data_IF_523057631130
#
_entry.id   IF_523057631130
#
_cell.length_a   1.000
_cell.length_b   1.000
_cell.length_c   1.000
_cell.angle_alpha   90.00
_cell.angle_beta   90.00
_cell.angle_gamma   90.00
#
_symmetry.space_group_name_H-M   'P 1'
#
loop_
_entity.id
_entity.type
_entity.pdbx_description
1 polymer ?
#
# COMPACT_ATOMS: atom_id res chain seq x y z
N UNK A 1 -64.53 7.73 15.10
CA UNK A 1 -62.77 7.54 14.91
C UNK A 1 -62.64 6.27 15.74
N UNK A 2 -62.26 5.07 15.07
CA UNK A 2 -61.16 4.33 15.88
C UNK A 2 -59.89 4.46 15.57
N UNK A 3 -59.37 4.68 16.21
CA UNK A 3 -57.31 4.48 16.21
C UNK A 3 -56.96 3.46 16.59
N UNK A 4 -56.39 2.99 15.32
CA UNK A 4 -55.79 1.79 14.94
C UNK A 4 -54.50 2.00 15.70
N UNK A 5 -53.90 1.60 16.77
CA UNK A 5 -52.33 1.59 17.39
C UNK A 5 -51.69 0.43 16.54
N UNK A 6 -51.19 0.65 15.86
CA UNK A 6 -50.26 -0.46 14.96
C UNK A 6 -49.06 -0.66 15.99
N UNK A 7 -49.07 -2.41 16.57
CA UNK A 7 -48.33 -2.80 17.20
C UNK A 7 -47.03 -2.81 16.53
N UNK A 8 -46.28 -2.21 17.29
CA UNK A 8 -44.49 -1.90 17.18
C UNK A 8 -44.19 -3.47 16.49
N UNK A 9 -43.35 -3.44 15.31
CA UNK A 9 -43.06 -4.23 14.83
C UNK A 9 -41.71 -4.99 15.34
N UNK A 10 -41.84 -5.64 16.01
CA UNK A 10 -40.72 -6.68 16.92
C UNK A 10 -39.21 -6.65 16.11
N UNK A 11 -39.41 -7.24 14.90
CA UNK A 11 -38.38 -7.06 13.59
C UNK A 11 -37.46 -6.02 13.18
N UNK A 12 -36.30 -5.86 13.06
CA UNK A 12 -36.14 -4.95 12.05
C UNK A 12 -36.26 -5.35 10.73
N UNK A 13 -36.63 -4.19 9.78
CA UNK A 13 -36.15 -4.81 8.62
C UNK A 13 -34.69 -5.31 7.84
N UNK A 14 -34.79 -6.14 6.63
CA UNK A 14 -33.20 -6.35 6.40
C UNK A 14 -32.94 -5.31 5.77
N UNK A 15 -33.30 -4.45 5.35
CA UNK A 15 -32.77 -3.41 4.32
C UNK A 15 -32.79 -2.24 5.30
N UNK A 16 -32.71 -1.89 6.49
CA UNK A 16 -32.34 -1.03 8.03
C UNK A 16 -30.57 -2.24 8.42
N UNK A 17 -30.16 -3.12 8.05
CA UNK A 17 -29.41 -3.72 8.32
C UNK A 17 -27.61 -3.16 7.67
N UNK A 18 -26.94 -3.74 7.85
CA UNK A 18 -25.33 -3.02 7.32
C UNK A 18 -25.27 -3.80 5.98
N UNK A 19 -25.83 -4.61 5.76
CA UNK A 19 -25.79 -5.30 4.83
C UNK A 19 -25.56 -4.88 3.16
N UNK A 20 -24.57 -5.01 2.92
CA UNK A 20 -24.12 -4.63 1.22
C UNK A 20 -22.86 -3.49 1.43
N UNK A 21 -22.99 -3.22 2.65
CA UNK A 21 -21.89 -2.29 3.42
C UNK A 21 -20.27 -3.23 3.18
N UNK A 22 -19.08 -2.19 2.93
CA UNK A 22 -17.89 -3.24 2.40
C UNK A 22 -17.63 -3.56 3.45
N UNK A 23 -18.34 -3.09 5.22
CA UNK A 23 -17.87 -3.22 6.26
C UNK A 23 -18.96 -4.03 7.40
N UNK A 24 -20.15 -4.25 6.27
CA UNK A 24 -21.28 -4.39 7.19
C UNK A 24 -21.69 -6.09 7.17
N UNK A 25 -23.17 -6.38 7.84
CA UNK A 25 -23.30 -7.71 7.81
C UNK A 25 -23.52 -8.66 6.65
N UNK A 26 -22.93 -10.15 6.60
CA UNK A 26 -22.28 -10.68 5.00
C UNK A 26 -21.11 -9.79 4.06
N UNK A 27 -20.23 -9.59 4.93
CA UNK A 27 -19.14 -8.89 4.38
C UNK A 27 -18.15 -9.13 2.69
N UNK A 28 -17.40 -8.80 2.14
CA UNK A 28 -17.80 -8.47 0.99
C UNK A 28 -16.76 -9.70 0.34
N UNK A 29 -15.92 -10.11 1.32
CA UNK A 29 -15.19 -11.65 0.84
C UNK A 29 -15.71 -13.08 1.15
N UNK A 30 -16.40 -12.95 2.02
CA UNK A 30 -17.07 -13.90 2.66
C UNK A 30 -18.47 -14.73 2.06
N UNK A 31 -18.84 -15.96 2.27
CA UNK A 31 -19.80 -16.93 1.12
C UNK A 31 -20.58 -16.62 2.11
N UNK A 32 -21.54 -16.13 2.86
CA UNK A 32 -22.76 -16.57 3.40
C UNK A 32 -24.34 -16.72 2.50
N UNK A 33 -24.54 -17.93 3.59
CA UNK A 33 -26.32 -18.15 3.15
C UNK A 33 -27.18 -17.52 3.89
N UNK A 34 -28.03 -16.51 3.21
CA UNK A 34 -28.79 -15.96 4.10
C UNK A 34 -30.32 -16.87 4.46
N UNK A 35 -30.89 -17.65 5.63
CA UNK A 35 -32.02 -17.90 5.51
C UNK A 35 -32.84 -16.73 6.17
N UNK A 36 -34.05 -17.10 6.11
CA UNK A 36 -35.34 -16.30 6.71
C UNK A 36 -35.48 -16.74 8.24
N UNK A 37 -35.88 -16.08 9.18
CA UNK A 37 -36.71 -16.25 10.19
C UNK A 37 -37.47 -16.91 10.50
N UNK A 38 -38.02 -17.83 10.93
CA UNK A 38 -39.58 -17.99 10.90
C UNK A 38 -40.01 -17.96 12.73
N UNK A 39 -40.93 -17.45 13.31
CA UNK A 39 -40.70 -17.48 14.57
C UNK A 39 -41.59 -19.25 14.90
N UNK A 40 -40.66 -19.61 16.13
CA UNK A 40 -41.18 -20.77 16.63
C UNK A 40 -40.55 -21.98 16.12
N UNK A 41 -39.76 -21.82 14.45
CA UNK A 41 -39.02 -22.80 13.72
C UNK A 41 -37.81 -23.11 13.59
N UNK A 42 -37.23 -21.26 13.40
CA UNK A 42 -36.11 -21.40 13.30
C UNK A 42 -35.93 -21.06 14.75
N UNK A 43 -34.36 -22.37 14.83
CA UNK A 43 -33.80 -22.19 15.98
C UNK A 43 -32.70 -21.57 16.03
N UNK A 44 -31.78 -20.85 16.85
CA UNK A 44 -30.33 -20.36 16.47
C UNK A 44 -29.46 -21.24 17.05
N UNK A 45 -29.10 -22.22 16.06
CA UNK A 45 -28.18 -23.30 16.87
C UNK A 45 -26.58 -23.05 16.44
N UNK A 46 -26.22 -22.75 17.16
CA UNK A 46 -24.78 -22.57 17.03
C UNK A 46 -23.65 -23.78 17.00
N UNK A 47 -23.14 -23.85 16.03
CA UNK A 47 -22.42 -25.47 17.22
C UNK A 47 -20.98 -24.58 17.86
N UNK A 48 -21.22 -25.06 19.32
CA UNK A 48 -20.32 -24.74 20.13
C UNK A 48 -19.16 -25.29 20.15
N UNK A 49 -18.18 -24.64 19.88
CA UNK A 49 -16.81 -24.70 19.77
C UNK A 49 -16.28 -24.81 20.57
N UNK A 50 -15.49 -25.40 21.94
CA UNK A 50 -14.25 -25.17 22.77
C UNK A 50 -13.95 -24.07 22.38
N UNK A 51 -13.50 -22.72 22.83
CA UNK A 51 -12.60 -22.17 22.32
C UNK A 51 -11.55 -22.06 22.29
N UNK A 52 -10.84 -22.67 23.74
CA UNK A 52 -9.86 -23.35 24.21
C UNK A 52 -8.94 -23.93 23.10
N UNK A 53 -9.35 -25.58 23.32
CA UNK A 53 -9.54 -26.65 21.87
C UNK A 53 -9.44 -25.99 20.41
N UNK A 54 -10.16 -24.80 19.84
CA UNK A 54 -9.92 -24.07 18.77
C UNK A 54 -8.85 -23.32 18.46
N UNK A 55 -8.50 -22.47 19.84
CA UNK A 55 -7.40 -21.77 19.79
C UNK A 55 -6.29 -22.48 19.71
N UNK A 56 -6.00 -23.55 20.53
CA UNK A 56 -4.76 -24.31 20.45
C UNK A 56 -4.63 -25.17 18.59
N UNK A 57 -5.58 -25.76 18.06
CA UNK A 57 -5.47 -26.08 17.18
C UNK A 57 -5.02 -25.39 15.97
N UNK A 58 -5.82 -23.89 15.94
CA UNK A 58 -5.44 -22.85 15.33
C UNK A 58 -3.79 -22.05 15.30
N UNK A 59 -3.40 -22.27 16.42
CA UNK A 59 -1.77 -22.18 16.52
C UNK A 59 -1.09 -23.46 16.12
N UNK A 60 -1.25 -24.85 15.48
CA UNK A 60 -1.10 -25.76 15.80
C UNK A 60 -1.29 -25.58 13.86
N UNK A 61 -1.99 -25.39 13.31
CA UNK A 61 -2.39 -24.82 11.74
C UNK A 61 -1.63 -23.60 11.51
N UNK A 62 -1.55 -22.58 12.04
CA UNK A 62 -0.31 -21.31 11.85
C UNK A 62 1.26 -21.99 11.66
N UNK A 63 1.78 -23.10 13.08
CA UNK A 63 3.02 -23.40 12.70
C UNK A 63 2.90 -24.25 11.85
N UNK A 64 2.16 -25.04 11.34
CA UNK A 64 1.86 -26.31 9.94
C UNK A 64 1.96 -25.13 8.67
N UNK A 65 1.69 -23.85 8.55
CA UNK A 65 1.80 -23.17 7.71
C UNK A 65 3.18 -22.13 7.43
N UNK A 66 3.78 -21.96 8.51
CA UNK A 66 5.24 -21.48 8.59
C UNK A 66 6.12 -22.65 8.00
N UNK A 67 5.90 -24.10 8.32
CA UNK A 67 6.79 -24.78 7.36
C UNK A 67 6.43 -24.55 6.14
N UNK A 68 5.28 -25.04 6.00
CA UNK A 68 4.73 -25.25 4.19
C UNK A 68 5.13 -24.23 4.02
N UNK A 69 6.15 -22.74 3.66
CA UNK A 69 6.13 -21.20 3.09
C UNK A 69 7.40 -21.60 3.16
N UNK A 70 8.34 -21.85 4.78
CA UNK A 70 9.54 -22.24 4.16
C UNK A 70 10.00 -23.56 3.79
N UNK A 71 9.23 -24.41 3.39
CA UNK A 71 9.73 -25.53 2.44
C UNK A 71 9.21 -24.99 0.77
N UNK A 72 8.22 -24.27 0.66
CA UNK A 72 8.10 -23.72 -0.84
C UNK A 72 9.54 -23.01 -0.85
N UNK A 73 10.17 -21.93 -0.39
CA UNK A 73 10.98 -20.88 -0.04
C UNK A 73 12.24 -22.13 -1.13
N UNK A 74 12.73 -22.96 0.40
CA UNK A 74 13.75 -23.66 -0.14
C UNK A 74 13.46 -24.31 -1.27
N UNK A 75 12.73 -25.36 -1.53
CA UNK A 75 12.08 -25.71 -3.02
C UNK A 75 12.16 -24.84 -4.12
N UNK A 76 11.73 -23.47 -4.00
CA UNK A 76 12.40 -22.64 -4.67
C UNK A 76 13.76 -22.07 -5.36
N UNK A 77 13.96 -21.83 -4.39
CA UNK A 77 16.04 -21.93 -4.49
C UNK A 77 16.61 -22.51 -5.06
N UNK A 78 16.27 -23.67 -4.54
CA UNK A 78 16.99 -25.14 -5.34
C UNK A 78 16.66 -24.87 -6.95
N UNK A 79 15.42 -24.71 -7.53
CA UNK A 79 14.91 -24.70 -8.50
C UNK A 79 15.79 -23.50 -9.53
N UNK A 80 15.67 -22.57 -8.92
CA UNK A 80 17.18 -21.60 -9.16
C UNK A 80 18.20 -21.90 -9.24
N UNK A 81 18.88 -22.52 -8.33
CA UNK A 81 20.11 -22.75 -8.07
C UNK A 81 20.76 -24.20 -9.20
N UNK A 82 19.59 -25.20 -9.73
CA UNK A 82 19.77 -25.71 -10.61
C UNK A 82 19.86 -25.32 -11.96
N UNK A 83 18.59 -24.29 -12.38
CA UNK A 83 18.80 -23.60 -13.52
C UNK A 83 19.78 -22.46 -13.66
N UNK A 84 20.71 -22.61 -12.91
CA UNK A 84 21.50 -21.36 -12.72
C UNK A 84 23.31 -22.80 -13.16
N UNK A 85 22.88 -23.96 -12.95
CA UNK A 85 24.07 -24.90 -13.22
C UNK A 85 25.05 -24.96 -12.06
N UNK A 86 24.62 -24.50 -10.78
CA UNK A 86 25.13 -24.61 -9.35
C UNK A 86 24.61 -26.16 -8.64
N UNK A 87 25.36 -26.80 -9.07
CA UNK A 87 24.83 -28.50 -8.63
C UNK A 87 25.21 -28.79 -6.86
N UNK A 88 26.85 -27.51 -6.60
CA UNK A 88 27.01 -27.69 -5.02
C UNK A 88 25.13 -26.94 -4.10
N UNK A 89 25.08 -25.80 -4.55
CA UNK A 89 24.31 -25.76 -3.72
C UNK A 89 22.66 -26.18 -3.94
N UNK A 90 22.43 -26.81 -5.26
CA UNK A 90 21.62 -28.00 -5.44
C UNK A 90 21.41 -28.82 -4.48
N UNK A 91 22.45 -29.68 -4.57
CA UNK A 91 22.33 -30.36 -3.34
C UNK A 91 22.19 -30.14 -1.98
N UNK A 92 22.84 -29.31 -1.55
CA UNK A 92 22.63 -28.61 -0.23
C UNK A 92 21.12 -28.14 0.09
N UNK A 93 20.40 -27.67 -1.05
CA UNK A 93 19.33 -27.21 -0.87
C UNK A 93 18.60 -28.70 -1.02
N UNK A 94 18.83 -29.20 -1.74
CA UNK A 94 18.00 -30.73 -1.29
C UNK A 94 17.90 -31.68 -0.37
N UNK A 95 19.01 -31.16 0.61
CA UNK A 95 19.45 -32.22 1.60
C UNK A 95 18.17 -31.32 2.84
N UNK A 96 17.79 -30.17 2.89
CA UNK A 96 17.70 -28.82 3.64
C UNK A 96 15.79 -29.04 2.94
N UNK A 97 15.35 -29.11 2.01
CA UNK A 97 13.89 -29.63 1.66
C UNK A 97 13.82 -30.95 2.43
N UNK A 98 13.99 -31.84 1.79
CA UNK A 98 14.30 -33.20 2.87
C UNK A 98 14.30 -32.96 4.59
N UNK A 99 14.72 -32.63 5.06
CA UNK A 99 14.69 -31.57 6.76
C UNK A 99 13.29 -31.42 7.13
N UNK A 100 13.41 -30.35 6.25
CA UNK A 100 11.84 -29.37 6.16
C UNK A 100 10.37 -30.21 5.95
N UNK A 101 10.73 -31.13 5.09
CA UNK A 101 9.70 -31.59 4.37
C UNK A 101 9.76 -32.76 5.82
N UNK A 102 10.48 -33.37 6.25
CA UNK A 102 10.29 -33.90 7.33
C UNK A 102 9.60 -33.97 8.91
N UNK A 103 10.72 -32.71 9.04
CA UNK A 103 9.69 -32.00 10.29
C UNK A 103 8.13 -31.44 9.96
N UNK A 104 7.89 -30.77 8.70
CA UNK A 104 6.44 -30.41 8.66
C UNK A 104 5.66 -32.01 8.27
N UNK A 105 6.11 -33.32 8.54
CA UNK A 105 5.36 -34.32 8.60
C UNK A 105 5.12 -34.91 9.91
N UNK A 106 6.09 -34.53 10.79
CA UNK A 106 6.39 -34.80 12.30
C UNK A 106 5.44 -33.60 12.67
N UNK A 107 5.14 -32.51 12.78
CA UNK A 107 4.24 -31.88 13.44
C UNK A 107 3.02 -32.07 12.39
N UNK A 108 2.50 -32.49 11.82
CA UNK A 108 1.06 -32.63 11.16
C UNK A 108 0.98 -34.11 11.54
N UNK A 109 1.60 -35.62 11.67
CA UNK A 109 1.73 -36.58 12.78
C UNK A 109 0.96 -36.12 14.42
N UNK A 110 1.68 -35.36 15.22
CA UNK A 110 1.86 -34.85 16.36
C UNK A 110 0.30 -34.38 16.57
N UNK A 111 -0.19 -33.58 15.95
CA UNK A 111 -1.08 -32.75 16.48
C UNK A 111 -2.58 -32.94 15.07
N UNK A 112 -2.72 -34.36 14.51
CA UNK A 112 -3.64 -34.44 13.39
C UNK A 112 -3.70 -33.76 12.81
N UNK A 113 -3.19 -32.60 11.78
CA UNK A 113 -3.61 -31.82 10.41
C UNK A 113 -3.33 -32.33 9.48
N UNK A 114 -4.16 -31.42 8.41
CA UNK A 114 -4.27 -31.76 6.89
C UNK A 114 -2.93 -31.70 6.03
N UNK A 115 -2.06 -32.62 5.72
CA UNK A 115 -1.50 -32.09 4.93
C UNK A 115 -2.03 -31.81 3.58
N UNK A 116 -1.14 -30.87 3.14
CA UNK A 116 -1.66 -29.95 1.92
C UNK A 116 -0.28 -29.96 0.94
N UNK A 117 -0.56 -31.48 -0.02
CA UNK A 117 1.00 -30.93 -0.78
C UNK A 117 1.17 -29.79 -1.83
N UNK A 118 -0.30 -29.28 -2.27
CA UNK A 118 -0.66 -28.18 -3.28
C UNK A 118 0.10 -26.90 -2.70
N UNK A 119 0.09 -27.37 -1.23
CA UNK A 119 0.73 -25.91 -0.33
C UNK A 119 2.18 -25.66 -0.19
N UNK A 120 2.81 -26.95 -0.64
CA UNK A 120 4.44 -27.30 -1.02
C UNK A 120 4.75 -27.58 -1.84
N UNK A 121 4.23 -27.30 -2.85
CA UNK A 121 4.94 -26.78 -4.29
C UNK A 121 5.11 -25.50 -4.65
N UNK A 122 6.03 -25.82 -4.87
CA UNK A 122 6.89 -23.85 -5.75
C UNK A 122 6.13 -23.67 -7.22
N UNK A 123 5.25 -22.56 -6.83
CA UNK A 123 4.78 -22.27 -8.38
C UNK A 123 5.70 -22.23 -9.76
N UNK A 124 5.40 -23.49 -10.57
CA UNK A 124 6.00 -23.43 -11.87
C UNK A 124 5.41 -21.78 -12.33
N UNK A 125 5.91 -21.14 -13.63
CA UNK A 125 7.45 -21.13 -13.94
C UNK A 125 8.45 -20.60 -13.94
N UNK A 126 9.44 -20.09 -13.54
CA UNK A 126 10.44 -18.78 -13.74
C UNK A 126 10.21 -18.55 -15.23
N UNK A 127 10.27 -17.42 -15.23
CA UNK A 127 10.19 -16.67 -16.88
C UNK A 127 11.28 -16.57 -16.71
N UNK A 128 12.41 -17.72 -17.91
CA UNK A 128 13.58 -17.84 -18.59
C UNK A 128 13.53 -15.98 -19.09
N UNK A 129 14.21 -15.13 -18.47
CA UNK A 129 14.32 -14.07 -19.27
C UNK A 129 15.52 -14.50 -19.80
N UNK A 130 15.96 -14.60 -20.99
CA UNK A 130 16.48 -14.64 -21.97
C UNK A 130 17.48 -13.21 -21.57
N UNK A 131 18.20 -13.03 -20.53
CA UNK A 131 18.80 -11.75 -20.52
C UNK A 131 20.09 -11.96 -21.40
N UNK A 132 20.05 -11.09 -22.81
CA UNK A 132 21.25 -11.28 -23.44
C UNK A 132 22.36 -10.83 -22.56
N UNK A 133 23.67 -11.55 -22.58
CA UNK A 133 24.46 -10.96 -22.31
C UNK A 133 25.19 -9.69 -22.57
N UNK A 134 24.98 -8.86 -22.02
CA UNK A 134 25.54 -7.66 -21.86
C UNK A 134 24.68 -6.50 -20.86
N UNK A 135 24.19 -6.72 -19.81
CA UNK A 135 24.57 -5.31 -18.79
C UNK A 135 24.63 -6.40 -17.48
N UNK A 136 25.56 -5.38 -17.06
CA UNK A 136 26.11 -5.99 -15.48
C UNK A 136 24.90 -5.55 -14.31
N UNK A 137 24.22 -6.40 -13.79
CA UNK A 137 23.35 -6.63 -12.90
C UNK A 137 24.21 -6.12 -11.96
N UNK A 138 24.07 -4.67 -11.63
CA UNK A 138 23.95 -3.83 -10.50
C UNK A 138 22.84 -4.41 -9.66
N UNK A 139 23.55 -4.74 -8.42
CA UNK A 139 21.96 -5.30 -7.09
C UNK A 139 21.52 -3.67 -7.15
N UNK A 140 20.38 -2.84 -7.77
CA UNK A 140 19.92 -1.77 -7.29
C UNK A 140 19.76 -1.69 -5.55
N UNK A 141 20.17 -0.44 -5.73
CA UNK A 141 20.85 0.24 -4.20
C UNK A 141 19.31 0.15 -3.31
N UNK A 142 18.73 -0.37 -2.47
CA UNK A 142 17.50 -0.11 -1.97
C UNK A 142 17.10 1.07 -1.48
N UNK A 143 18.02 2.34 -1.09
CA UNK A 143 18.03 3.30 -1.34
C UNK A 143 17.66 4.11 -2.23
N UNK A 144 18.03 3.57 -3.95
CA UNK A 144 17.83 4.22 -5.03
C UNK A 144 16.27 4.98 -5.05
N UNK A 145 16.02 6.21 -5.80
CA UNK A 145 14.80 6.24 -5.89
C UNK A 145 14.17 7.11 -4.13
N UNK A 146 15.01 6.97 -2.85
CA UNK A 146 14.28 7.55 -1.99
C UNK A 146 14.62 8.97 -1.69
N UNK A 147 14.12 9.63 -1.08
CA UNK A 147 14.21 10.83 -0.79
C UNK A 147 15.55 10.88 0.23
N UNK A 148 15.88 10.38 1.22
CA UNK A 148 16.68 9.75 2.33
C UNK A 148 17.92 9.90 1.39
N UNK A 149 18.08 8.70 0.51
CA UNK A 149 19.21 8.33 -0.15
C UNK A 149 19.77 9.00 -1.22
N UNK A 150 18.92 9.95 -2.09
CA UNK A 150 19.33 11.12 -2.63
C UNK A 150 19.83 12.60 -2.24
N UNK A 151 18.77 12.51 -1.00
CA UNK A 151 19.79 13.50 -0.09
C UNK A 151 20.73 13.55 0.67
N UNK A 152 21.10 12.33 1.10
CA UNK A 152 22.60 12.32 1.60
C UNK A 152 23.47 11.69 0.90
N UNK A 153 23.66 11.81 -0.87
CA UNK A 153 24.24 11.42 -2.01
C UNK A 153 24.81 10.29 -1.88
N UNK A 154 24.02 9.40 -1.35
CA UNK A 154 24.34 7.65 -1.50
C UNK A 154 23.72 7.29 -2.62
N UNK A 155 22.78 7.59 -2.78
CA UNK A 155 21.93 6.93 -4.09
C UNK A 155 21.42 8.21 -5.19
N UNK A 156 21.15 7.06 -6.07
CA UNK A 156 20.29 7.86 -7.53
C UNK A 156 18.89 7.91 -7.76
N UNK A 157 18.48 8.59 -8.22
CA UNK A 157 17.24 8.45 -8.88
C UNK A 157 17.09 7.57 -10.21
N UNK A 158 15.38 6.86 -9.72
CA UNK A 158 15.35 5.80 -10.63
C UNK A 158 15.15 6.12 -11.90
N UNK A 159 14.77 5.36 -12.81
CA UNK A 159 14.67 5.81 -14.34
C UNK A 159 13.17 6.82 -14.54
N UNK A 160 12.60 6.00 -14.03
CA UNK A 160 10.97 6.60 -14.17
C UNK A 160 10.86 8.04 -13.10
N UNK A 161 11.65 8.41 -12.43
CA UNK A 161 12.08 9.24 -11.10
C UNK A 161 12.81 10.54 -12.33
N UNK A 162 13.86 10.00 -13.34
CA UNK A 162 15.02 10.57 -14.09
C UNK A 162 14.13 11.20 -15.09
N UNK A 163 12.93 10.36 -16.00
CA UNK A 163 12.10 10.50 -16.76
C UNK A 163 11.09 11.96 -16.26
N UNK A 164 10.90 11.92 -15.18
CA UNK A 164 9.63 13.06 -14.63
C UNK A 164 10.74 14.26 -14.67
N UNK A 165 12.03 13.99 -13.76
CA UNK A 165 12.97 14.62 -13.78
C UNK A 165 13.39 15.85 -14.98
N UNK A 166 13.32 15.05 -16.46
CA UNK A 166 13.93 15.39 -17.76
C UNK A 166 12.75 16.29 -18.06
N UNK A 167 11.43 16.31 -18.03
CA UNK A 167 10.21 16.83 -18.19
C UNK A 167 10.11 17.91 -17.71
N UNK A 168 10.42 18.65 -16.54
CA UNK A 168 10.38 19.67 -15.68
C UNK A 168 11.73 20.23 -15.36
N UNK A 169 12.41 20.64 -16.41
CA UNK A 169 13.90 21.44 -16.63
C UNK A 169 13.57 22.58 -15.14
N UNK A 170 13.25 23.40 -15.68
CA UNK A 170 13.18 24.64 -14.77
C UNK A 170 11.38 24.71 -14.03
N UNK A 171 12.13 25.84 -13.21
CA UNK A 171 10.95 26.26 -12.03
C UNK A 171 9.63 27.00 -13.52
N UNK A 172 8.82 26.38 -12.89
CA UNK A 172 7.05 27.07 -13.46
C UNK A 172 6.41 26.18 -14.56
N UNK A 173 7.54 25.18 -14.49
CA UNK A 173 7.39 23.86 -15.51
C UNK A 173 6.30 22.89 -14.72
N UNK A 174 5.11 22.71 -15.46
CA UNK A 174 4.21 22.02 -15.72
C UNK A 174 3.77 20.84 -16.34
N UNK A 175 3.53 19.75 -15.95
CA UNK A 175 3.57 18.59 -16.83
C UNK A 175 1.98 17.38 -16.27
N UNK A 176 1.27 17.24 -16.93
CA UNK A 176 -0.38 16.27 -16.75
C UNK A 176 0.83 14.49 -17.10
N UNK A 177 0.57 13.76 -16.20
CA UNK A 177 0.58 12.44 -15.94
C UNK A 177 -0.52 11.71 -15.29
N UNK A 178 -0.48 10.18 -15.49
CA UNK A 178 -1.27 9.47 -15.08
C UNK A 178 -1.14 9.54 -13.20
N UNK A 179 -1.84 9.39 -12.43
CA UNK A 179 -1.91 9.03 -11.17
C UNK A 179 -1.45 8.05 -10.40
N UNK A 180 -1.76 6.56 -11.34
CA UNK A 180 -0.08 5.43 -10.75
C UNK A 180 1.01 6.25 -11.05
N UNK A 181 1.42 6.85 -12.30
CA UNK A 181 3.01 6.83 -12.53
C UNK A 181 3.78 7.87 -11.36
N UNK A 182 3.33 8.74 -10.65
CA UNK A 182 3.44 10.02 -9.60
C UNK A 182 3.10 9.45 -7.99
N UNK A 183 3.90 9.07 -7.53
CA UNK A 183 4.15 9.32 -5.93
C UNK A 183 4.65 10.40 -4.91
N UNK A 184 3.98 11.11 -3.53
CA UNK A 184 4.57 11.74 -3.08
C UNK A 184 5.86 11.74 -2.54
N UNK A 185 6.35 10.56 -2.28
CA UNK A 185 7.89 10.20 -2.28
C UNK A 185 8.56 9.99 -3.11
N UNK A 186 7.90 10.42 -4.27
CA UNK A 186 8.75 10.92 -5.23
C UNK A 186 9.31 12.32 -6.01
N UNK A 187 8.37 12.88 -5.27
CA UNK A 187 8.34 14.81 -5.14
C UNK A 187 9.39 14.81 -3.77
N UNK A 188 9.45 13.94 -2.90
CA UNK A 188 10.89 14.48 -1.93
C UNK A 188 12.02 13.86 -3.20
N UNK A 189 12.11 12.77 -3.44
CA UNK A 189 13.61 12.35 -4.17
C UNK A 189 13.72 13.29 -5.33
N UNK A 190 13.02 13.90 -5.92
CA UNK A 190 13.10 15.00 -6.69
C UNK A 190 13.54 16.28 -6.32
N UNK A 191 12.87 16.79 -5.10
CA UNK A 191 13.37 17.67 -3.97
C UNK A 191 14.99 17.72 -3.30
N UNK A 192 15.13 16.54 -2.91
CA UNK A 192 16.18 16.06 -2.66
C UNK A 192 17.42 16.11 -3.62
N UNK A 193 17.24 16.15 -4.41
CA UNK A 193 18.42 16.19 -6.34
C UNK A 193 18.45 17.67 -6.59
N UNK A 194 17.10 18.37 -6.48
CA UNK A 194 17.15 19.61 -7.38
C UNK A 194 17.10 20.74 -5.90
N UNK A 195 16.81 20.58 -5.21
CA UNK A 195 16.82 21.61 -3.97
C UNK A 195 15.58 22.73 -4.17
N UNK A 196 14.30 21.93 -5.15
CA UNK A 196 13.47 22.80 -5.42
C UNK A 196 12.40 22.35 -5.32
N UNK A 197 11.11 23.06 -4.92
CA UNK A 197 10.13 22.09 -4.10
C UNK A 197 9.20 21.65 -5.69
N UNK A 198 8.11 20.85 -5.33
CA UNK A 198 7.11 20.50 -6.20
C UNK A 198 5.97 20.43 -5.49
N UNK A 199 4.81 20.33 -6.25
CA UNK A 199 3.51 20.35 -5.48
C UNK A 199 2.44 19.22 -7.09
N UNK A 200 1.70 18.49 -6.20
CA UNK A 200 0.86 17.78 -7.21
C UNK A 200 -0.82 18.07 -7.01
N UNK A 201 -1.56 18.10 -8.22
CA UNK A 201 -2.53 18.38 -8.20
C UNK A 201 -3.19 16.81 -9.01
N UNK A 202 -4.61 16.89 -7.86
CA UNK A 202 -5.32 15.34 -8.70
C UNK A 202 -6.55 15.49 -9.48
N UNK A 203 -6.97 15.02 -10.23
CA UNK A 203 -8.23 15.20 -10.93
C UNK A 203 -8.72 13.83 -11.26
N UNK A 204 -9.37 12.94 -11.14
CA UNK A 204 -9.73 11.66 -11.45
C UNK A 204 -8.49 10.41 -11.26
N UNK A 205 -8.42 10.25 -12.29
CA UNK A 205 -6.97 9.59 -12.78
C UNK A 205 -5.80 9.95 -12.87
N UNK A 206 -6.29 11.41 -13.48
CA UNK A 206 -4.56 12.33 -13.39
C UNK A 206 -3.91 13.35 -12.58
N UNK A 207 -2.88 13.33 -12.84
CA UNK A 207 -2.02 14.25 -11.88
C UNK A 207 -1.57 15.00 -12.91
N UNK A 208 -1.39 16.89 -12.32
CA UNK A 208 -0.48 17.94 -12.69
C UNK A 208 0.61 18.03 -11.45
N UNK A 209 1.86 17.80 -12.04
CA UNK A 209 3.12 18.14 -10.98
C UNK A 209 3.60 19.17 -11.78
N UNK A 210 3.97 20.33 -10.69
CA UNK A 210 4.48 21.35 -10.71
C UNK A 210 5.76 21.52 -9.85
N UNK A 211 6.71 22.23 -10.90
CA UNK A 211 8.31 22.54 -10.28
C UNK A 211 8.62 23.99 -9.81
N UNK A 212 8.55 24.20 -8.54
CA UNK A 212 8.42 25.66 -7.80
C UNK A 212 10.40 25.58 -8.41
N UNK A 213 10.54 26.73 -7.68
CA UNK A 213 11.81 26.92 -7.03
C UNK A 213 12.07 27.39 -4.98
N UNK A 214 13.30 27.65 -4.64
CA UNK A 214 13.32 27.77 -3.41
C UNK A 214 12.77 28.87 -2.84
N UNK A 215 12.08 29.74 -3.34
CA UNK A 215 12.06 31.10 -3.21
C UNK A 215 10.70 31.81 -4.12
N UNK A 216 10.17 31.30 -4.81
CA UNK A 216 8.90 31.60 -5.86
C UNK A 216 7.38 30.69 -6.18
N UNK A 217 6.75 31.30 -6.00
CA UNK A 217 5.38 30.23 -6.28
C UNK A 217 5.22 29.32 -7.26
N UNK A 218 5.17 28.01 -6.97
CA UNK A 218 5.56 27.06 -8.28
C UNK A 218 4.14 27.34 -9.04
N UNK A 219 3.35 28.38 -8.77
CA UNK A 219 2.09 28.65 -9.88
C UNK A 219 1.42 30.18 -9.51
N UNK A 220 0.93 30.50 -10.23
CA UNK A 220 0.52 31.42 -10.18
C UNK A 220 -1.20 31.85 -9.85
N UNK A 221 -1.79 32.70 -9.14
CA UNK A 221 -3.12 32.35 -8.00
C UNK A 221 -4.02 32.06 -9.07
N UNK A 222 -4.10 32.95 -10.37
CA UNK A 222 -4.80 32.74 -11.58
C UNK A 222 -5.04 31.66 -11.91
N UNK A 223 -3.51 30.75 -12.14
CA UNK A 223 -4.09 29.29 -12.54
C UNK A 223 -4.46 28.25 -11.62
N UNK A 224 -3.81 28.51 -10.21
CA UNK A 224 -4.36 27.91 -8.78
C UNK A 224 -5.87 28.10 -9.03
N UNK A 225 -6.33 29.21 -8.97
CA UNK A 225 -8.11 29.68 -9.36
C UNK A 225 -8.88 28.73 -10.82
N UNK A 226 -8.18 28.92 -11.65
CA UNK A 226 -8.90 28.28 -12.54
C UNK A 226 -8.77 26.56 -12.86
N UNK A 227 -7.47 25.84 -11.58
CA UNK A 227 -7.86 24.62 -11.44
C UNK A 227 -8.68 24.25 -10.39
N UNK A 228 -8.95 25.08 -9.57
CA UNK A 228 -10.11 24.86 -8.33
C UNK A 228 -11.63 25.29 -8.99
N UNK A 229 -11.78 26.00 -10.03
CA UNK A 229 -13.24 25.87 -10.69
C UNK A 229 -13.15 24.89 -12.00
N UNK A 230 -12.13 23.71 -11.86
CA UNK A 230 -12.06 22.91 -12.87
C UNK A 230 -12.00 21.73 -11.70
N UNK A 231 -12.01 21.50 -10.64
CA UNK A 231 -12.43 20.50 -9.96
C UNK A 231 -11.26 19.43 -9.75
N UNK A 232 -10.01 19.81 -10.22
CA UNK A 232 -8.61 19.70 -9.64
C UNK A 232 -8.68 19.80 -7.94
N UNK A 233 -7.44 19.07 -7.30
CA UNK A 233 -7.34 18.62 -5.93
C UNK A 233 -6.15 19.05 -5.65
N UNK A 234 -5.71 20.11 -4.89
CA UNK A 234 -4.63 20.09 -4.38
C UNK A 234 -4.58 19.28 -3.45
N UNK A 235 -2.90 18.14 -3.75
CA UNK A 235 -2.55 16.87 -3.07
C UNK A 235 -1.64 17.08 -2.31
N UNK A 236 -0.92 18.06 -1.92
CA UNK A 236 0.31 18.35 -1.56
C UNK A 236 1.62 18.52 -2.34
N UNK A 237 2.68 18.82 -1.60
CA UNK A 237 3.87 19.43 -1.80
C UNK A 237 5.12 19.26 -1.59
N UNK A 238 6.29 18.99 -1.70
CA UNK A 238 7.32 19.39 -1.19
C UNK A 238 7.79 20.74 -0.54
N UNK A 239 8.86 20.57 0.46
CA UNK A 239 9.55 21.91 0.82
C UNK A 239 10.94 21.15 0.46
N UNK A 240 12.26 21.58 -0.37
CA UNK A 240 13.52 21.61 0.56
C UNK A 240 14.06 21.82 1.53
N UNK A 241 14.96 20.46 2.19
CA UNK A 241 15.58 20.54 3.67
C UNK A 241 14.94 19.03 4.40
N UNK A 242 15.21 18.75 5.36
CA UNK A 242 14.94 18.17 6.49
C UNK A 242 14.32 18.74 7.87
N UNK A 243 13.50 17.89 8.57
CA UNK A 243 13.37 18.21 10.11
C UNK A 243 11.54 18.98 10.05
N UNK A 244 10.81 19.04 10.85
CA UNK A 244 9.51 19.10 11.39
C UNK A 244 9.63 20.78 10.54
N UNK A 245 10.57 21.86 11.12
CA UNK A 245 10.41 23.71 10.46
C UNK A 245 9.97 23.37 9.42
N UNK A 246 11.22 22.43 8.39
CA UNK A 246 10.41 22.43 7.08
C UNK A 246 9.60 22.23 6.38
N UNK A 247 8.68 21.22 7.31
CA UNK A 247 7.13 20.78 7.04
C UNK A 247 6.53 21.79 7.35
N UNK A 248 6.27 22.71 8.28
CA UNK A 248 5.48 23.92 8.63
C UNK A 248 4.56 24.56 7.41
N UNK A 249 3.29 24.29 7.66
CA UNK A 249 2.69 25.40 6.47
C UNK A 249 3.15 27.11 6.50
N UNK A 250 3.22 27.26 5.44
CA UNK A 250 3.54 28.59 5.29
C UNK A 250 2.05 29.64 5.12
N UNK A 251 1.95 30.75 5.03
CA UNK A 251 1.06 31.29 4.92
C UNK A 251 0.67 30.90 3.50
N UNK A 252 1.33 30.62 1.87
CA UNK A 252 0.53 30.33 1.02
C UNK A 252 0.02 29.34 0.97
N UNK A 253 0.21 28.25 1.94
CA UNK A 253 -0.07 26.62 1.68
C UNK A 253 -1.59 27.09 2.43
N UNK A 254 -1.61 27.61 3.52
CA UNK A 254 -3.14 27.46 3.68
C UNK A 254 -3.73 28.60 2.80
N UNK A 255 -3.33 29.77 1.85
CA UNK A 255 -4.44 30.12 0.76
C UNK A 255 -4.53 29.37 -0.22
N UNK A 256 -3.61 28.62 -0.52
CA UNK A 256 -3.96 27.79 -1.57
C UNK A 256 -5.10 26.11 -0.65
N UNK A 257 -4.98 25.74 0.19
CA UNK A 257 -6.37 25.03 0.57
C UNK A 257 -7.69 25.98 0.87
N UNK A 258 -7.86 27.04 1.47
CA UNK A 258 -9.31 27.76 1.27
C UNK A 258 -9.10 28.28 -0.02
N UNK A 259 -8.32 28.21 -1.35
CA UNK A 259 -8.69 28.58 -2.87
C UNK A 259 -9.72 27.33 -3.00
N UNK A 260 -9.13 26.39 -2.94
CA UNK A 260 -9.50 24.88 -3.42
C UNK A 260 -10.49 24.56 -2.24
N UNK A 261 -10.80 25.36 -1.51
CA UNK A 261 -12.25 25.17 -0.22
C UNK A 261 -11.48 23.42 0.38
N UNK A 262 -10.21 23.09 0.49
CA UNK A 262 -10.05 21.58 1.52
C UNK A 262 -9.62 22.28 2.28
N UNK A 263 -10.37 20.88 2.98
CA UNK A 263 -9.77 20.76 4.68
C UNK A 263 -8.27 20.50 5.21
N UNK A 264 -7.71 19.72 4.09
CA UNK A 264 -6.18 19.62 4.81
C UNK A 264 -5.31 19.20 3.22
N UNK A 265 -4.35 19.45 3.68
CA UNK A 265 -2.73 18.84 2.67
C UNK A 265 -1.95 18.23 2.93
N UNK A 266 -0.75 17.97 2.68
CA UNK A 266 0.56 17.17 2.89
C UNK A 266 1.98 17.87 2.70
N UNK A 267 2.32 18.43 3.28
CA UNK A 267 3.63 19.04 2.78
C UNK A 267 5.02 17.71 3.13
N UNK A 268 5.69 17.74 2.57
CA UNK A 268 6.88 16.24 2.31
C UNK A 268 8.14 17.51 2.40
N UNK A 269 9.18 17.10 2.92
CA UNK A 269 11.24 16.88 3.03
C UNK A 269 11.37 16.48 2.10
N UNK A 270 12.60 16.79 1.98
CA UNK A 270 13.27 15.61 0.85
C UNK A 270 13.64 14.89 1.44
N UNK A 271 13.64 14.52 2.72
CA UNK A 271 13.90 12.57 2.83
C UNK A 271 12.69 11.92 3.09
N UNK A 272 11.74 12.43 2.53
CA UNK A 272 10.45 11.92 2.91
C UNK A 272 9.26 11.74 4.27
N UNK A 273 9.61 12.38 4.96
CA UNK A 273 9.13 13.04 6.60
C UNK A 273 7.78 14.00 5.72
N UNK A 274 7.13 13.59 6.54
CA UNK A 274 5.69 14.75 5.73
C UNK A 274 4.91 15.09 7.22
N UNK A 275 3.91 16.07 6.86
CA UNK A 275 2.84 16.58 8.03
C UNK A 275 2.21 16.80 7.15
N UNK A 276 0.24 16.56 7.76
CA UNK A 276 -0.45 17.00 7.31
C UNK A 276 -1.00 18.63 7.86
N UNK A 277 -1.34 19.54 7.26
CA UNK A 277 -2.27 21.07 7.68
C UNK A 277 -3.16 21.00 7.03
N UNK A 278 -3.77 21.99 7.98
CA UNK A 278 -4.77 22.46 7.73
C UNK A 278 -4.83 23.99 7.58
N UNK A 279 -6.46 24.53 7.04
CA UNK A 279 -6.46 25.97 6.46
C UNK A 279 -6.15 26.98 7.91
N UNK A 280 -6.26 26.57 9.05
CA UNK A 280 -6.17 27.28 10.44
C UNK A 280 -4.86 27.12 11.05
N UNK A 281 -4.11 26.14 10.39
CA UNK A 281 -2.48 26.22 11.15
C UNK A 281 -2.55 25.18 11.81
N UNK A 282 -3.35 24.01 12.08
CA UNK A 282 -2.88 22.62 12.89
C UNK A 282 -2.18 21.80 11.94
N UNK A 283 -0.97 21.68 12.26
CA UNK A 283 0.24 20.91 12.60
C UNK A 283 -0.29 19.81 13.28
N UNK A 284 -0.67 18.38 12.46
CA UNK A 284 -0.84 17.03 12.83
C UNK A 284 0.58 16.08 12.61
N UNK A 285 0.73 16.19 13.78
CA UNK A 285 2.30 14.80 13.62
C UNK A 285 1.16 13.77 13.50
N UNK A 286 1.92 12.81 12.71
CA UNK A 286 1.44 11.52 12.99
C UNK A 286 2.53 10.78 13.73
N UNK A 287 1.60 10.29 14.27
CA UNK A 287 2.40 9.29 15.65
C UNK A 287 2.35 8.25 14.70
#
# INVERSE_FOLDING_TARGET
MGLTISKPNVYRDWNESSYGLSNGILGINCRHSAGFFVPGKSTFNPVKYDESANAERYKQEQKQRRYERELRKTKRARNIARDLGDEDETRRLNQKARLQSQRLREHIAEHDLRRSKVRERPMDKPVVVTIASNNQIEARNPADGTGAGIYTGYAKLTKRQQKLDAMLPESGKRITINKRDIKMKDLSALTAKNGCEYAVFTKGGQRILARGSSTNAMVSTEYLENLAKDGWRFSGHTHPGVGHVVRMSSQGDKNVLKLFKQKQSVIYDSVGGFDVFDSEGGNHENR
#
